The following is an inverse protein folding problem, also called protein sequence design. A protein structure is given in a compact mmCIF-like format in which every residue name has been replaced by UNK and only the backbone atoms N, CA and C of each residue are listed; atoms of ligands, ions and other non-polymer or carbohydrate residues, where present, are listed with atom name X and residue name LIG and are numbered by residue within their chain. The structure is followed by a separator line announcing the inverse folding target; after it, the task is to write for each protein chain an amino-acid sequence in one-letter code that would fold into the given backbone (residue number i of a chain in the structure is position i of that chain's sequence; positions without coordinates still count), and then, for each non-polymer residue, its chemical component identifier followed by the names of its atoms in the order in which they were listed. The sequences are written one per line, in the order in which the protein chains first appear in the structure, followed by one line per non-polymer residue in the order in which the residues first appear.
data_IF_833947604667
#
_entry.id   IF_833947604667
#
_cell.length_a   1.000
_cell.length_b   1.000
_cell.length_c   1.000
_cell.angle_alpha   90.00
_cell.angle_beta   90.00
_cell.angle_gamma   90.00
#
_symmetry.space_group_name_H-M   'P 1'
#
loop_
_entity.id
_entity.type
_entity.pdbx_description
1 polymer ?
#
# COMPACT_ATOMS: atom_id res chain seq x y z
N UNK A 1 -43.49 25.78 -29.36
CA UNK A 1 -42.11 25.49 -29.72
C UNK A 1 -42.33 24.67 -27.96
N UNK A 2 -41.97 24.00 -27.67
CA UNK A 2 -41.92 23.45 -26.33
C UNK A 2 -40.30 23.63 -25.40
N UNK A 3 -40.93 24.39 -24.36
CA UNK A 3 -39.62 25.11 -23.82
C UNK A 3 -38.94 23.52 -23.05
N UNK A 4 -38.31 22.87 -22.98
CA UNK A 4 -37.81 21.72 -22.78
C UNK A 4 -36.80 22.27 -21.16
N UNK A 5 -37.19 22.58 -19.82
CA UNK A 5 -37.01 22.96 -18.95
C UNK A 5 -35.32 22.05 -18.33
N UNK A 6 -34.29 22.43 -18.65
CA UNK A 6 -32.79 21.74 -18.42
C UNK A 6 -33.67 21.59 -16.95
N UNK A 7 -33.56 20.15 -16.06
CA UNK A 7 -33.54 20.04 -14.75
C UNK A 7 -32.37 20.60 -14.26
N UNK A 8 -32.36 21.71 -12.88
CA UNK A 8 -31.65 21.88 -11.99
C UNK A 8 -30.56 20.27 -12.03
N UNK A 9 -29.11 20.76 -11.47
CA UNK A 9 -28.18 19.84 -11.18
C UNK A 9 -28.51 19.82 -9.86
N UNK A 10 -28.57 19.15 -8.82
CA UNK A 10 -28.84 19.34 -7.49
C UNK A 10 -27.42 19.63 -6.74
N UNK A 11 -27.32 20.93 -6.23
CA UNK A 11 -26.14 21.55 -5.66
C UNK A 11 -25.57 20.27 -4.99
N UNK A 12 -24.16 19.59 -5.79
CA UNK A 12 -23.56 19.16 -4.35
C UNK A 12 -22.94 19.36 -3.03
N UNK A 13 -23.73 18.77 -2.08
CA UNK A 13 -23.70 19.27 -0.77
C UNK A 13 -22.38 19.16 -0.40
N UNK A 14 -21.33 19.76 -0.63
CA UNK A 14 -20.06 19.38 -0.17
C UNK A 14 -19.87 19.31 1.41
N UNK A 15 -19.44 18.58 1.68
CA UNK A 15 -18.90 18.72 3.05
C UNK A 15 -17.88 20.07 3.69
N UNK A 16 -18.70 20.23 4.27
CA UNK A 16 -17.27 22.13 5.17
C UNK A 16 -16.63 21.29 5.87
N UNK A 17 -16.55 20.31 6.04
CA UNK A 17 -15.35 20.07 7.07
C UNK A 17 -14.95 18.27 7.05
N UNK A 18 -13.89 18.06 7.17
CA UNK A 18 -13.73 16.47 7.42
C UNK A 18 -13.05 16.24 9.06
N UNK A 19 -14.23 15.46 9.40
CA UNK A 19 -14.10 15.04 11.10
C UNK A 19 -13.03 13.27 11.17
N UNK A 20 -11.61 13.86 11.82
CA UNK A 20 -11.40 12.41 11.95
C UNK A 20 -10.94 12.35 13.33
N UNK A 21 -11.81 11.00 14.25
CA UNK A 21 -12.06 10.92 15.54
C UNK A 21 -10.33 9.56 16.04
N UNK A 22 -9.66 9.99 16.66
CA UNK A 22 -8.54 9.44 17.48
C UNK A 22 -8.61 9.06 18.73
N UNK A 23 -8.58 8.32 19.51
CA UNK A 23 -8.73 8.14 21.04
C UNK A 23 -8.87 9.10 21.40
N UNK A 24 -10.49 9.22 21.28
CA UNK A 24 -12.17 9.77 21.94
C UNK A 24 -11.69 11.17 21.47
N UNK A 25 -10.62 12.18 20.94
CA UNK A 25 -10.89 13.32 20.38
C UNK A 25 -10.93 13.04 18.95
N UNK A 26 -11.50 14.51 18.76
CA UNK A 26 -12.40 14.46 17.36
C UNK A 26 -11.55 16.02 16.72
N UNK A 27 -11.31 16.19 15.46
CA UNK A 27 -10.58 16.99 14.93
C UNK A 27 -11.50 17.30 13.70
N UNK A 28 -11.88 18.67 13.56
CA UNK A 28 -11.94 18.66 12.28
C UNK A 28 -11.40 19.54 11.81
N UNK A 29 -11.03 19.43 10.15
CA UNK A 29 -10.72 19.85 9.21
C UNK A 29 -10.87 20.79 7.96
N UNK A 30 -10.22 21.74 7.43
CA UNK A 30 -11.10 22.68 6.53
C UNK A 30 -10.19 21.85 4.93
N UNK A 31 -10.95 22.34 3.92
CA UNK A 31 -10.26 21.73 2.58
C UNK A 31 -9.05 22.59 2.40
N UNK A 32 -8.45 22.19 1.82
CA UNK A 32 -6.75 22.76 1.74
C UNK A 32 -6.96 24.15 0.52
N UNK A 33 -6.40 25.06 0.52
CA UNK A 33 -6.17 25.97 0.17
C UNK A 33 -5.83 25.73 -1.21
N UNK A 34 -6.15 26.22 -2.60
CA UNK A 34 -5.85 25.74 -3.79
C UNK A 34 -4.42 25.68 -4.14
N UNK A 35 -3.83 26.71 -3.74
CA UNK A 35 -2.34 26.97 -3.91
C UNK A 35 -1.61 24.65 -3.39
N UNK A 36 -2.64 24.28 -2.50
CA UNK A 36 -1.61 23.25 -1.97
C UNK A 36 -2.35 22.02 -2.94
N UNK A 37 -2.71 21.75 -3.81
CA UNK A 37 -4.13 21.26 -4.56
C UNK A 37 -3.28 20.23 -5.29
N UNK A 38 -2.54 20.88 -6.06
CA UNK A 38 -1.50 20.29 -6.90
C UNK A 38 -0.71 18.70 -6.42
N UNK A 39 0.41 19.74 -4.98
CA UNK A 39 1.04 18.92 -4.23
C UNK A 39 -0.19 17.92 -3.26
N UNK A 40 -1.14 18.09 -2.83
CA UNK A 40 -1.79 17.21 -2.25
C UNK A 40 -2.26 15.89 -3.23
N UNK A 41 -2.63 16.05 -4.84
CA UNK A 41 -2.56 15.22 -5.25
C UNK A 41 -1.57 14.15 -5.89
N UNK A 42 -0.60 15.07 -6.25
CA UNK A 42 0.88 14.25 -6.42
C UNK A 42 1.10 13.35 -5.14
N UNK A 43 1.17 13.58 -3.94
CA UNK A 43 1.54 12.72 -2.90
C UNK A 43 0.26 11.68 -2.56
N UNK A 44 -1.32 12.26 -3.32
CA UNK A 44 -2.02 10.91 -2.93
C UNK A 44 -1.54 10.33 -4.16
N UNK A 45 -1.38 10.58 -5.67
CA UNK A 45 -1.03 9.41 -6.62
C UNK A 45 0.13 8.41 -6.24
N UNK A 46 1.13 8.89 -5.53
CA UNK A 46 2.46 8.97 -5.02
C UNK A 46 1.99 7.66 -3.70
N UNK A 47 1.42 7.90 -2.92
CA UNK A 47 0.57 7.17 -2.03
C UNK A 47 -0.36 5.77 -2.36
N UNK A 48 -0.85 5.95 -3.29
CA UNK A 48 -1.42 4.78 -4.34
C UNK A 48 -0.87 3.85 -4.72
N UNK A 49 0.71 4.63 -5.44
CA UNK A 49 1.36 3.79 -6.40
C UNK A 49 2.28 2.76 -5.38
N UNK A 50 2.54 2.93 -4.37
CA UNK A 50 3.06 2.23 -3.15
C UNK A 50 2.21 1.24 -3.01
N UNK A 51 0.62 1.49 -3.02
CA UNK A 51 -0.25 0.28 -2.85
C UNK A 51 -0.41 -0.46 -3.66
N UNK A 52 -0.55 0.03 -4.88
CA UNK A 52 -0.17 -1.09 -6.03
C UNK A 52 0.52 -2.02 -5.97
N UNK A 53 1.85 -1.23 -5.68
CA UNK A 53 3.06 -1.98 -5.71
C UNK A 53 3.23 -3.15 -4.27
N UNK A 54 2.20 -3.00 -3.48
CA UNK A 54 1.73 -3.79 -2.16
C UNK A 54 0.76 -5.02 -2.38
N UNK A 55 0.53 -4.83 -4.06
CA UNK A 55 -0.98 -5.41 -4.25
C UNK A 55 -2.25 -5.22 -3.61
N UNK A 56 -2.44 -3.76 -3.09
CA UNK A 56 -3.23 -3.70 -2.72
C UNK A 56 -3.32 -4.20 -1.32
N UNK A 57 -2.23 -4.31 -0.24
CA UNK A 57 -2.54 -4.72 0.94
C UNK A 57 -1.92 -3.63 1.96
N UNK A 58 -2.85 -3.32 2.54
CA UNK A 58 -2.72 -1.97 4.03
C UNK A 58 -1.77 -2.13 4.76
N UNK A 59 -1.86 -3.50 5.38
CA UNK A 59 -0.89 -4.11 6.21
C UNK A 59 0.50 -3.75 5.64
N UNK A 60 1.18 -4.47 4.16
CA UNK A 60 2.07 -4.15 3.41
C UNK A 60 2.68 -2.69 3.38
N UNK A 61 1.52 -1.58 2.97
CA UNK A 61 1.80 -0.54 2.69
C UNK A 61 2.19 0.07 3.86
N UNK A 62 2.05 -0.32 5.30
CA UNK A 62 1.86 0.68 6.68
C UNK A 62 3.63 0.07 7.03
N UNK A 63 4.25 -0.75 6.29
CA UNK A 63 5.42 -1.44 6.66
C UNK A 63 6.35 -0.54 5.57
N UNK A 64 5.76 0.20 4.87
CA UNK A 64 6.96 1.42 3.91
C UNK A 64 6.52 2.94 4.78
N UNK A 65 8.08 2.97 5.46
CA UNK A 65 8.88 4.03 5.99
C UNK A 65 7.73 5.09 5.13
N UNK A 66 8.24 5.06 3.51
CA UNK A 66 7.64 6.39 2.41
C UNK A 66 6.42 6.39 2.39
N UNK A 67 5.48 5.29 2.52
CA UNK A 67 4.25 5.61 2.73
C UNK A 67 3.73 6.24 3.41
N UNK A 68 4.39 5.91 4.41
CA UNK A 68 3.67 6.38 6.38
C UNK A 68 4.13 7.66 6.11
N UNK A 69 5.22 8.33 5.75
CA UNK A 69 5.84 9.82 5.64
C UNK A 69 4.72 10.47 4.97
N UNK A 70 4.45 9.75 3.56
CA UNK A 70 3.34 10.79 2.33
C UNK A 70 2.13 10.55 3.16
N UNK A 71 1.32 9.94 3.83
CA UNK A 71 0.20 9.98 4.88
C UNK A 71 0.43 11.46 5.84
N UNK A 72 1.45 11.21 6.29
CA UNK A 72 1.78 12.84 7.22
C UNK A 72 1.56 13.89 6.56
N UNK A 73 2.29 13.72 5.69
CA UNK A 73 2.65 14.57 4.49
C UNK A 73 0.88 15.09 3.76
N UNK A 74 -0.06 14.70 3.52
CA UNK A 74 -1.00 14.58 3.20
C UNK A 74 -1.46 15.75 4.33
N UNK A 75 -1.82 14.77 5.50
CA UNK A 75 -2.70 15.61 6.20
C UNK A 75 -2.16 17.01 6.72
N UNK A 76 -0.61 17.16 6.75
CA UNK A 76 -0.26 18.19 6.95
C UNK A 76 -0.23 19.58 6.01
N UNK A 77 -0.78 19.46 5.05
CA UNK A 77 -1.72 20.22 4.07
C UNK A 77 -2.99 20.54 4.43
N UNK A 78 -3.87 19.95 5.62
CA UNK A 78 -5.18 20.12 5.99
C UNK A 78 -5.08 21.15 6.81
N UNK A 79 -5.67 22.41 7.15
CA UNK A 79 -6.02 23.59 8.14
C UNK A 79 -7.13 22.53 9.04
N UNK A 80 -6.74 22.69 10.15
CA UNK A 80 -7.94 22.48 11.49
C UNK A 80 -8.83 23.21 11.31
N UNK A 81 -10.15 23.36 11.68
CA UNK A 81 -11.43 24.06 11.84
C UNK A 81 -10.98 25.18 12.93
N UNK A 82 -10.30 24.47 13.83
CA UNK A 82 -10.44 25.54 16.00
C UNK A 82 -9.17 26.42 15.62
N UNK A 83 -8.37 25.96 14.50
CA UNK A 83 -7.40 27.03 14.38
C UNK A 83 -6.33 27.09 12.95
N UNK A 84 -7.23 27.61 11.84
CA UNK A 84 -6.91 27.91 10.67
C UNK A 84 -5.19 28.23 10.57
N UNK A 85 -4.41 28.46 11.37
CA UNK A 85 -3.09 28.51 11.34
C UNK A 85 -2.19 27.10 11.46
N UNK A 86 -2.78 26.28 12.18
CA UNK A 86 -2.34 25.02 12.67
C UNK A 86 -2.77 24.23 11.77
N UNK A 87 -1.89 23.07 11.24
CA UNK A 87 -2.23 21.95 9.72
C UNK A 87 -1.91 20.88 10.17
N UNK A 88 -2.57 20.06 9.83
CA UNK A 88 -2.51 18.45 10.31
C UNK A 88 -2.81 18.01 11.70
N UNK A 89 -2.85 16.88 12.29
CA UNK A 89 -2.14 16.51 13.17
C UNK A 89 -1.54 15.01 13.44
N UNK A 90 -1.62 14.85 14.79
CA UNK A 90 -0.36 13.41 14.85
C UNK A 90 -1.41 11.83 14.46
N UNK A 91 -0.96 11.11 13.26
CA UNK A 91 -1.30 10.04 12.81
C UNK A 91 -0.47 8.80 13.88
N UNK A 92 0.27 9.04 14.18
CA UNK A 92 1.13 8.17 15.53
C UNK A 92 -0.24 6.97 15.78
N UNK A 93 -1.19 7.29 16.56
CA UNK A 93 -2.29 6.71 16.90
C UNK A 93 -3.04 5.96 16.12
N UNK A 94 -3.17 6.38 15.28
CA UNK A 94 -3.88 5.57 14.07
C UNK A 94 -2.73 4.27 13.30
N UNK A 95 -1.59 4.08 13.76
CA UNK A 95 -0.52 3.01 13.01
C UNK A 95 -1.41 1.79 13.73
N UNK A 96 -2.07 1.70 14.75
CA UNK A 96 -2.85 0.24 15.04
C UNK A 96 -4.23 0.56 14.26
N UNK A 97 -5.08 1.08 13.93
CA UNK A 97 -6.21 0.82 13.26
C UNK A 97 -5.79 1.30 11.90
N UNK A 98 -5.40 -0.23 10.95
CA UNK A 98 -5.01 0.16 9.71
C UNK A 98 -6.61 -0.16 8.54
N UNK A 99 -7.71 -0.17 9.40
CA UNK A 99 -9.28 -0.12 8.68
C UNK A 99 -9.22 2.02 8.47
N UNK A 100 -9.06 2.59 9.76
CA UNK A 100 -9.05 3.72 9.44
C UNK A 100 -8.55 4.26 8.94
N UNK A 101 -6.73 4.17 8.67
CA UNK A 101 -5.98 4.19 7.64
C UNK A 101 -6.12 4.34 6.29
N UNK A 102 -7.42 2.78 5.84
CA UNK A 102 -7.34 2.73 4.31
C UNK A 102 -8.88 3.24 4.04
N UNK A 103 -9.65 3.55 5.01
CA UNK A 103 -10.34 4.49 4.93
C UNK A 103 -10.53 5.84 4.54
N UNK A 104 -9.02 6.85 5.28
CA UNK A 104 -8.92 8.01 5.40
C UNK A 104 -7.95 8.20 4.03
N UNK A 105 -7.04 6.85 3.32
CA UNK A 105 -5.99 7.88 2.61
C UNK A 105 -6.47 6.67 1.04
N UNK A 106 -6.95 5.53 1.52
CA UNK A 106 -7.16 4.48 0.41
C UNK A 106 -8.07 4.09 -0.16
N UNK A 107 -8.42 4.16 -1.47
CA UNK A 107 -9.27 4.03 -2.48
C UNK A 107 -9.83 2.45 -2.18
N UNK A 108 -10.73 2.37 -2.59
CA UNK A 108 -11.78 1.15 -2.14
C UNK A 108 -11.93 0.33 -3.42
N UNK A 109 -11.91 -0.81 -3.51
CA UNK A 109 -13.00 -1.20 -4.36
C UNK A 109 -14.26 -1.58 -3.43
N UNK A 110 -15.37 -1.07 -4.59
CA UNK A 110 -16.74 -1.79 -4.66
C UNK A 110 -16.86 -3.28 -5.47
N UNK A 111 -16.65 -4.34 -5.61
CA UNK A 111 -17.05 -5.58 -6.16
C UNK A 111 -18.28 -5.52 -6.02
N UNK A 112 -18.74 -5.37 -6.95
CA UNK A 112 -20.57 -6.11 -6.61
C UNK A 112 -20.30 -7.76 -7.40
N UNK A 113 -20.98 -8.33 -6.39
CA UNK A 113 -20.88 -9.66 -6.64
C UNK A 113 -21.96 -10.04 -7.09
N UNK A 114 -22.19 -10.19 -8.49
CA UNK A 114 -23.92 -10.79 -8.72
C UNK A 114 -23.52 -12.42 -8.94
N UNK A 115 -24.41 -13.27 -8.36
CA UNK A 115 -25.11 -14.50 -8.49
C UNK A 115 -26.02 -14.88 -9.09
N UNK A 116 -26.30 -15.76 -10.18
CA UNK A 116 -27.22 -16.21 -10.73
C UNK A 116 -27.37 -17.37 -11.34
N UNK A 117 -27.90 -17.86 -11.41
CA UNK A 117 -27.62 -19.63 -11.56
C UNK A 117 -28.18 -19.44 -13.40
N UNK A 118 -27.12 -20.11 -14.30
CA UNK A 118 -27.25 -20.86 -15.43
C UNK A 118 -28.22 -21.55 -15.64
N UNK A 119 -28.39 -21.58 -17.35
CA UNK A 119 -30.00 -22.59 -17.77
C UNK A 119 -29.54 -24.56 -17.90
N UNK A 120 -28.36 -24.47 -17.20
CA UNK A 120 -27.91 -25.34 -16.78
C UNK A 120 -28.02 -25.73 -15.09
N UNK A 121 -28.65 -25.07 -14.56
CA UNK A 121 -28.57 -24.89 -13.12
C UNK A 121 -27.42 -24.97 -12.08
N UNK A 122 -26.53 -24.26 -12.67
CA UNK A 122 -25.03 -24.29 -12.02
C UNK A 122 -25.29 -22.59 -11.44
N UNK A 123 -24.06 -22.13 -10.45
CA UNK A 123 -24.42 -21.07 -10.22
C UNK A 123 -23.27 -20.44 -10.52
N UNK A 124 -23.39 -19.45 -11.14
CA UNK A 124 -22.30 -18.34 -11.37
C UNK A 124 -22.25 -17.48 -10.75
N UNK A 125 -20.69 -17.04 -10.50
CA UNK A 125 -21.01 -15.78 -10.18
C UNK A 125 -19.77 -14.36 -10.86
N UNK A 126 -20.74 -13.57 -10.83
CA UNK A 126 -20.02 -12.57 -11.40
C UNK A 126 -19.60 -11.58 -10.72
N UNK A 127 -18.24 -11.30 -10.36
CA UNK A 127 -17.27 -10.64 -10.01
C UNK A 127 -17.25 -9.35 -11.03
N UNK A 128 -17.92 -7.90 -10.72
CA UNK A 128 -17.73 -6.73 -11.52
C UNK A 128 -17.36 -5.77 -10.95
N UNK A 129 -15.65 -5.12 -10.89
CA UNK A 129 -15.42 -4.08 -10.08
C UNK A 129 -15.51 -3.03 -11.13
N UNK A 130 -17.13 -2.24 -10.86
CA UNK A 130 -17.23 -1.60 -12.09
C UNK A 130 -17.02 -0.19 -11.05
N UNK A 131 -16.85 0.23 -9.72
CA UNK A 131 -16.91 1.71 -9.19
C UNK A 131 -15.63 1.09 -7.84
N UNK A 132 -14.65 1.96 -8.25
CA UNK A 132 -13.82 2.70 -7.24
C UNK A 132 -14.38 3.34 -5.94
N UNK A 133 -14.53 3.06 -4.75
CA UNK A 133 -14.70 3.98 -3.62
C UNK A 133 -14.05 4.93 -3.00
N UNK A 134 -14.14 6.40 -3.54
CA UNK A 134 -12.98 7.78 -3.26
C UNK A 134 -13.36 7.26 -1.10
N UNK A 135 -11.65 7.58 -1.01
CA UNK A 135 -11.47 7.67 0.36
C UNK A 135 -11.94 8.76 1.23
N UNK A 136 -12.02 9.36 2.42
CA UNK A 136 -12.61 10.21 2.85
C UNK A 136 -11.96 11.55 2.77
N UNK A 137 -10.56 11.24 2.34
CA UNK A 137 -9.56 12.33 1.75
C UNK A 137 -10.23 13.20 0.68
N UNK A 138 -10.61 11.91 -0.54
CA UNK A 138 -10.34 12.25 -1.93
C UNK A 138 -11.84 12.62 -2.01
N UNK A 139 -12.69 12.05 -1.12
CA UNK A 139 -13.94 12.93 -1.37
C UNK A 139 -14.33 13.81 -0.94
N UNK A 140 -13.56 14.34 0.54
CA UNK A 140 -13.86 15.91 0.72
C UNK A 140 -13.06 16.88 -0.37
N UNK A 141 -11.83 16.58 -0.59
CA UNK A 141 -11.30 17.02 -1.74
C UNK A 141 -11.99 17.62 -2.95
N UNK A 142 -12.64 16.34 -3.21
CA UNK A 142 -13.84 16.27 -4.92
C UNK A 142 -12.82 15.52 -5.43
N UNK A 143 -11.73 15.20 -5.45
CA UNK A 143 -10.86 14.14 -6.52
C UNK A 143 -11.73 12.90 -7.02
N UNK A 144 -11.77 12.45 -8.06
CA UNK A 144 -12.36 11.19 -8.51
C UNK A 144 -11.03 9.94 -8.35
N UNK A 145 -11.87 9.54 -7.67
CA UNK A 145 -11.05 7.95 -7.33
C UNK A 145 -10.17 7.30 -8.64
N UNK A 146 -11.23 6.80 -9.32
CA UNK A 146 -11.02 6.51 -10.56
C UNK A 146 -9.25 7.02 -11.25
N UNK A 147 -9.35 8.42 -11.68
CA UNK A 147 -8.71 9.14 -12.17
C UNK A 147 -6.98 8.99 -11.27
N UNK A 148 -6.99 9.05 -9.92
CA UNK A 148 -5.85 9.18 -9.18
C UNK A 148 -5.18 7.91 -8.85
N UNK A 149 -5.85 6.69 -9.09
CA UNK A 149 -5.78 5.02 -9.65
C UNK A 149 -5.24 5.33 -10.54
N UNK A 150 -5.62 5.36 -11.67
CA UNK A 150 -5.14 5.69 -13.04
C UNK A 150 -3.72 6.25 -13.60
N UNK A 151 -3.57 7.29 -12.79
CA UNK A 151 -2.00 7.54 -12.62
C UNK A 151 -1.25 7.04 -11.67
N UNK A 152 -1.81 6.75 -10.50
CA UNK A 152 -1.19 5.74 -9.62
C UNK A 152 -0.24 4.30 -10.26
N UNK A 153 -0.95 3.79 -11.26
CA UNK A 153 -1.08 2.75 -12.04
C UNK A 153 0.50 3.09 -13.08
N UNK A 154 0.10 3.88 -13.45
CA UNK A 154 0.78 4.75 -14.55
C UNK A 154 2.54 4.77 -13.72
N UNK A 155 2.92 5.91 -12.91
CA UNK A 155 3.24 5.59 -11.54
C UNK A 155 4.35 4.61 -10.85
N UNK A 156 3.61 3.40 -11.07
CA UNK A 156 3.94 2.24 -10.83
C UNK A 156 5.18 1.63 -11.47
N UNK A 157 4.24 1.25 -12.74
CA UNK A 157 4.80 0.67 -13.81
C UNK A 157 6.27 1.76 -14.09
N UNK A 158 5.91 2.28 -14.63
CA UNK A 158 7.25 3.39 -14.99
C UNK A 158 8.54 3.09 -13.86
N UNK A 159 8.02 3.19 -12.43
CA UNK A 159 9.48 2.41 -11.31
C UNK A 159 9.58 0.85 -11.45
N UNK A 160 8.58 0.04 -12.04
CA UNK A 160 9.31 -1.05 -12.27
C UNK A 160 9.80 -1.35 -13.90
N UNK A 161 9.74 -0.54 -14.95
CA UNK A 161 10.31 -0.43 -15.70
C UNK A 161 11.70 0.26 -15.72
N UNK A 162 11.96 1.58 -15.13
CA UNK A 162 13.20 1.82 -14.04
C UNK A 162 14.13 0.73 -13.81
N UNK A 163 13.54 -0.15 -13.04
CA UNK A 163 14.09 -0.77 -11.79
C UNK A 163 15.24 -2.41 -13.42
N UNK A 164 13.95 -2.38 -13.89
CA UNK A 164 14.47 -3.44 -15.19
C UNK A 164 15.93 -2.96 -15.99
N UNK A 165 15.84 -1.71 -16.46
CA UNK A 165 16.77 -1.23 -17.30
C UNK A 165 17.97 -0.91 -16.10
N UNK A 166 17.70 -0.57 -15.16
CA UNK A 166 18.79 -0.76 -14.21
C UNK A 166 19.94 -2.32 -13.75
N UNK A 167 18.92 -3.05 -14.34
CA UNK A 167 19.64 -4.34 -14.13
C UNK A 167 20.31 -4.85 -15.31
N UNK A 168 19.75 -4.40 -16.22
CA UNK A 168 20.73 -4.52 -18.03
C UNK A 168 22.03 -4.11 -17.69
N UNK A 169 22.12 -3.11 -17.24
CA UNK A 169 23.20 -1.87 -17.39
C UNK A 169 24.39 -2.29 -16.21
N UNK A 170 23.90 -2.90 -15.57
CA UNK A 170 25.08 -3.19 -14.55
C UNK A 170 25.92 -4.15 -15.58
N UNK A 171 27.31 -3.86 -15.52
CA UNK A 171 28.18 -4.46 -16.49
C UNK A 171 28.99 -5.53 -15.90
N UNK A 172 28.93 -6.66 -16.05
CA UNK A 172 29.55 -8.13 -15.82
C UNK A 172 30.35 -7.74 -15.70
N UNK A 173 30.86 -7.64 -13.74
CA UNK A 173 32.27 -7.26 -13.46
C UNK A 173 32.66 -8.80 -14.23
N UNK A 174 33.73 -8.82 -15.24
CA UNK A 174 34.73 -9.73 -15.27
C UNK A 174 35.51 -10.58 -13.82
N UNK A 175 34.76 -12.20 -13.61
CA UNK A 175 35.16 -12.96 -12.80
C UNK A 175 36.43 -13.00 -13.02
N UNK A 176 37.65 -12.55 -12.21
CA UNK A 176 39.11 -13.14 -12.74
C UNK A 176 39.46 -14.69 -13.33
N UNK A 177 39.77 -14.82 -14.20
CA UNK A 177 39.99 -15.86 -14.64
C UNK A 177 40.92 -16.88 -13.48
N UNK A 178 40.29 -17.87 -12.41
CA UNK A 178 40.74 -18.36 -12.45
C UNK A 178 41.77 -19.47 -12.54
N UNK A 179 42.95 -18.89 -13.11
CA UNK A 179 43.86 -20.02 -13.34
C UNK A 179 43.81 -21.35 -12.98
N UNK A 180 43.27 -22.46 -13.46
CA UNK A 180 43.64 -23.82 -12.73
C UNK A 180 45.24 -24.10 -12.32
N UNK A 181 45.30 -24.04 -10.93
CA UNK A 181 46.88 -24.31 -10.84
C UNK A 181 46.72 -25.88 -11.08
N UNK A 182 47.69 -26.60 -11.61
CA UNK A 182 47.52 -28.09 -11.70
C UNK A 182 48.12 -28.40 -11.14
N UNK A 183 47.70 -29.26 -10.31
CA UNK A 183 47.79 -30.12 -8.63
C UNK A 183 48.47 -31.41 -9.06
N UNK A 184 49.33 -31.69 -8.92
CA UNK A 184 50.32 -32.82 -9.30
C UNK A 184 49.53 -33.94 -8.91
N UNK A 185 49.57 -35.39 -9.96
CA UNK A 185 49.38 -36.54 -9.68
C UNK A 185 50.34 -37.30 -8.59
N UNK A 186 50.42 -37.74 -7.57
CA UNK A 186 51.37 -38.90 -7.28
C UNK A 186 50.14 -39.34 -6.12
N UNK A 187 49.46 -40.98 -6.71
CA UNK A 187 49.32 -42.23 -5.82
C UNK A 187 48.82 -42.13 -4.52
N UNK A 188 47.34 -43.28 -5.16
CA UNK A 188 46.34 -44.05 -3.87
C UNK A 188 47.26 -45.19 -2.95
N UNK A 189 46.62 -45.03 -1.59
CA UNK A 189 46.76 -46.42 -1.72
C UNK A 189 45.85 -46.47 -0.54
N UNK A 190 45.27 -47.51 0.17
CA UNK A 190 43.56 -47.43 0.75
C UNK A 190 43.76 -48.27 2.00
N UNK A 191 42.83 -48.37 2.55
CA UNK A 191 42.12 -49.51 3.47
C UNK A 191 42.79 -48.81 4.58
N UNK A 192 41.64 -49.50 6.49
CA UNK A 192 40.98 -50.22 6.78
C UNK A 192 39.64 -49.57 7.67
N UNK A 193 38.75 -49.71 8.18
CA UNK A 193 37.77 -50.05 9.24
C UNK A 193 38.51 -49.58 10.62
N UNK A 194 37.39 -49.50 11.82
CA UNK A 194 36.56 -49.86 12.00
C UNK A 194 35.66 -49.47 14.13
N UNK A 195 34.73 -48.90 13.91
CA UNK A 195 33.92 -49.42 15.43
C UNK A 195 34.62 -48.04 16.31
N UNK A 196 33.28 -47.93 17.09
CA UNK A 196 31.69 -48.25 17.57
C UNK A 196 31.54 -46.55 18.87
N UNK A 197 30.59 -46.84 19.10
CA UNK A 197 29.59 -46.63 20.08
C UNK A 197 29.65 -45.57 21.21
N UNK A 198 29.25 -44.84 21.52
CA UNK A 198 27.94 -44.81 22.49
C UNK A 198 27.56 -43.72 23.16
N UNK A 199 25.64 -43.58 23.58
CA UNK A 199 25.57 -43.04 25.17
C UNK A 199 26.05 -41.43 25.44
N UNK A 200 24.97 -40.47 25.61
CA UNK A 200 24.60 -40.29 27.05
C UNK A 200 23.05 -39.78 26.76
N UNK A 201 22.47 -39.79 27.21
CA UNK A 201 20.91 -39.16 28.00
C UNK A 201 21.32 -38.21 28.81
N UNK A 202 20.57 -36.93 28.55
CA UNK A 202 20.61 -35.51 29.79
C UNK A 202 19.34 -35.16 29.72
N UNK A 203 18.86 -35.76 31.12
CA UNK A 203 17.44 -34.37 31.18
C UNK A 203 17.46 -33.81 32.09
N UNK A 204 16.78 -32.76 32.07
CA UNK A 204 16.29 -31.69 33.58
C UNK A 204 16.75 -30.23 33.27
N UNK A 205 15.42 -29.30 33.40
CA UNK A 205 14.40 -29.35 34.42
C UNK A 205 13.88 -27.85 34.52
N UNK A 206 12.65 -27.87 34.26
CA UNK A 206 11.44 -27.29 35.42
C UNK A 206 12.22 -26.17 36.07
N UNK A 207 11.85 -24.91 35.67
CA UNK A 207 11.04 -24.22 37.10
C UNK A 207 10.47 -22.88 36.45
N UNK A 208 8.89 -22.81 37.44
CA UNK A 208 7.67 -22.37 37.29
C UNK A 208 8.06 -21.65 38.56
N UNK A 209 7.52 -20.09 38.65
CA UNK A 209 7.04 -19.26 39.94
C UNK A 209 7.35 -18.05 39.11
N UNK A 210 6.63 -16.89 39.69
CA UNK A 210 5.26 -16.80 40.60
C UNK A 210 4.49 -15.21 39.63
#
# INVERSE_FOLDING_TARGET
MNNTAIPAIPALDLKKSLTIACNGQQTEFLNPPRSARSQLREKFVELQSYWCESGFSTGDLLGNDRAWQLMKDIIALFPRKDNPAVTGFDLEPLQTDPYQLERLFLTQDKGEITAYRNVDDELQLNVFIDTFESCLILEFCCYEARLILQDANRMFRDRQDAKVEESITEPVKAEPERIPKVAVAAEAKPVETTEDAESSTGSKGFKKAA
#
